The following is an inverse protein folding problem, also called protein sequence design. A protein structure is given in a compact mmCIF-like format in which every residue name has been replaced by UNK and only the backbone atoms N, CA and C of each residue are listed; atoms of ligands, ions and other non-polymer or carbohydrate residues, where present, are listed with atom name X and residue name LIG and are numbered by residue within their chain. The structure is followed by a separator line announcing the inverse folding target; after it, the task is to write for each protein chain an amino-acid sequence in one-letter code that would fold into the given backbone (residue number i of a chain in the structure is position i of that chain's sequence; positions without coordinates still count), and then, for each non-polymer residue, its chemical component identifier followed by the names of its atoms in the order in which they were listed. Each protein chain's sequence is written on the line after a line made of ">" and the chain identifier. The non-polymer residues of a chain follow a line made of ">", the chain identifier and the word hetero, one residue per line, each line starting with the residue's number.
data_IF_920803418729
#
_entry.id   IF_920803418729
#
_cell.length_a   1.000
_cell.length_b   1.000
_cell.length_c   1.000
_cell.angle_alpha   90.00
_cell.angle_beta   90.00
_cell.angle_gamma   90.00
#
_symmetry.space_group_name_H-M   'P 1'
#
loop_
_entity.id
_entity.type
_entity.pdbx_description
1 polymer ?
#
# COMPACT_ATOMS: atom_id res chain seq x y z
N UNK A 1 -4.78 -3.59 -9.40
CA UNK A 1 -4.61 -3.22 -7.50
C UNK A 1 -5.27 -2.20 -7.48
N UNK A 2 -6.80 -2.13 -6.77
CA UNK A 2 -7.87 -1.87 -6.38
C UNK A 2 -7.93 -0.16 -6.18
N UNK A 3 -7.41 0.58 -7.34
CA UNK A 3 -7.29 2.65 -7.12
C UNK A 3 -8.54 2.51 -8.12
N UNK A 4 -9.94 3.28 -8.01
CA UNK A 4 -10.72 3.57 -8.20
C UNK A 4 -10.82 4.54 -9.32
N UNK A 5 -10.91 4.61 -10.49
CA UNK A 5 -11.07 6.07 -11.07
C UNK A 5 -12.48 5.61 -12.12
N UNK A 6 -13.08 6.85 -12.45
CA UNK A 6 -13.81 7.36 -13.44
C UNK A 6 -13.57 7.02 -14.95
N UNK A 7 -12.35 6.92 -15.39
CA UNK A 7 -11.86 7.39 -16.64
C UNK A 7 -12.38 6.39 -17.23
N UNK A 8 -12.10 6.93 -18.61
CA UNK A 8 -12.36 5.96 -19.62
C UNK A 8 -11.86 4.42 -20.05
N UNK A 9 -10.28 4.83 -19.75
CA UNK A 9 -8.81 4.07 -19.70
C UNK A 9 -9.14 2.78 -18.50
N UNK A 10 -9.96 2.87 -17.39
CA UNK A 10 -9.99 2.07 -16.37
C UNK A 10 -10.40 1.04 -16.94
N UNK A 11 -10.38 -0.33 -15.94
CA UNK A 11 -11.19 -1.56 -15.98
C UNK A 11 -12.02 -1.37 -15.12
N UNK A 12 -13.14 -2.28 -15.74
CA UNK A 12 -14.64 -2.64 -14.85
C UNK A 12 -14.43 -3.64 -14.21
N UNK A 13 -14.11 -4.09 -12.62
CA UNK A 13 -14.31 -5.23 -11.84
C UNK A 13 -14.95 -6.12 -12.53
N UNK A 14 -15.10 -7.39 -12.51
CA UNK A 14 -15.93 -8.57 -12.95
C UNK A 14 -16.88 -8.42 -12.22
N UNK A 15 -16.71 -8.50 -10.86
CA UNK A 15 -18.11 -8.90 -9.96
C UNK A 15 -18.63 -7.12 -9.03
N UNK A 16 -18.51 -6.27 -10.07
CA UNK A 16 -19.16 -4.91 -9.75
C UNK A 16 -20.10 -5.03 -9.09
N UNK A 17 -20.38 -3.91 -8.08
CA UNK A 17 -22.02 -3.71 -8.01
C UNK A 17 -22.45 -2.33 -8.97
N UNK A 18 -23.55 -3.43 -9.53
CA UNK A 18 -24.34 -2.47 -10.86
C UNK A 18 -24.56 -0.80 -10.12
N UNK A 19 -24.78 -0.54 -9.12
CA UNK A 19 -25.11 0.97 -8.62
C UNK A 19 -23.63 1.57 -8.54
N UNK A 20 -22.51 1.12 -8.55
CA UNK A 20 -21.16 1.85 -9.03
C UNK A 20 -20.97 1.83 -10.07
N UNK A 21 -20.44 3.31 -10.56
CA UNK A 21 -19.93 3.65 -11.66
C UNK A 21 -18.54 3.68 -11.99
N UNK A 22 -17.51 3.19 -10.70
CA UNK A 22 -16.59 3.51 -10.63
C UNK A 22 -15.41 2.58 -11.71
N UNK A 23 -14.30 2.45 -12.10
CA UNK A 23 -13.35 1.36 -12.71
C UNK A 23 -11.84 1.45 -11.81
N UNK A 24 -11.50 0.30 -12.22
CA UNK A 24 -10.17 0.21 -11.36
C UNK A 24 -8.71 0.28 -12.77
N UNK A 25 -7.61 1.26 -12.02
CA UNK A 25 -6.67 1.59 -12.51
C UNK A 25 -5.98 0.81 -13.28
N UNK A 26 -5.69 1.01 -14.56
CA UNK A 26 -5.19 -0.22 -15.26
C UNK A 26 -3.16 0.48 -15.24
N UNK A 27 -2.18 -0.04 -15.16
CA UNK A 27 -0.75 -0.10 -15.21
C UNK A 27 -0.17 -1.01 -15.96
N UNK A 28 0.23 -0.79 -16.98
CA UNK A 28 1.32 -1.87 -18.22
C UNK A 28 2.27 -1.93 -17.18
N UNK A 29 2.83 -1.03 -16.26
CA UNK A 29 4.37 -1.58 -15.53
C UNK A 29 4.63 -1.86 -13.95
N UNK A 30 4.52 -2.50 -13.26
CA UNK A 30 4.36 -2.94 -12.35
C UNK A 30 4.70 -2.09 -10.69
N UNK A 31 6.20 -1.71 -11.49
CA UNK A 31 6.91 -0.54 -10.35
C UNK A 31 5.65 0.84 -10.72
N UNK A 32 5.15 0.80 -11.42
CA UNK A 32 3.79 2.02 -11.66
C UNK A 32 2.90 2.27 -10.79
N UNK A 33 2.53 0.70 -10.36
CA UNK A 33 1.11 0.18 -10.00
C UNK A 33 1.81 0.65 -8.31
N UNK A 34 3.20 0.10 -8.15
CA UNK A 34 3.60 -0.01 -6.85
C UNK A 34 3.44 1.22 -6.24
N UNK A 35 4.16 2.49 -7.18
CA UNK A 35 4.44 4.03 -7.20
C UNK A 35 3.08 4.68 -7.04
N UNK A 36 1.74 4.06 -7.56
CA UNK A 36 0.32 4.96 -7.16
C UNK A 36 -0.36 4.08 -5.56
N UNK A 37 0.06 3.38 -5.42
CA UNK A 37 -0.21 2.66 -4.60
C UNK A 37 0.44 3.64 -2.86
N UNK A 38 1.67 3.60 -3.34
CA UNK A 38 2.73 4.12 -1.88
C UNK A 38 2.12 5.95 -1.99
N UNK A 39 1.72 6.55 -3.30
CA UNK A 39 1.32 7.94 -3.86
C UNK A 39 -0.25 8.08 -2.53
N UNK A 40 -1.15 6.96 -3.53
CA UNK A 40 -2.38 7.15 -2.62
C UNK A 40 -2.18 7.15 -0.92
N UNK A 41 -1.61 5.89 -0.30
CA UNK A 41 -1.73 6.39 1.22
C UNK A 41 -0.82 7.18 1.69
N UNK A 42 0.19 8.27 0.96
CA UNK A 42 0.45 8.61 1.35
C UNK A 42 -0.24 10.23 1.29
N UNK A 43 -0.96 10.60 0.48
CA UNK A 43 -1.94 11.95 0.03
C UNK A 43 -3.50 11.94 0.58
N UNK A 44 -3.97 10.16 0.52
CA UNK A 44 -5.34 10.37 0.09
C UNK A 44 -5.97 10.26 1.33
N UNK A 45 -7.00 11.54 2.01
CA UNK A 45 -7.98 11.34 3.39
C UNK A 45 -7.77 10.37 3.40
N UNK A 46 -8.12 9.35 3.39
CA UNK A 46 -8.94 7.86 3.51
C UNK A 46 -7.75 7.27 4.45
N UNK A 47 -6.70 7.79 4.54
CA UNK A 47 -5.54 6.97 5.17
C UNK A 47 -4.21 8.04 5.66
N UNK A 48 -5.42 9.14 6.51
CA UNK A 48 -5.01 9.69 7.18
C UNK A 48 -4.49 9.34 9.12
N UNK A 49 -5.18 8.46 9.10
CA UNK A 49 -4.93 7.90 10.27
C UNK A 49 -4.19 7.33 10.30
N UNK A 50 -3.42 6.33 9.12
CA UNK A 50 -2.59 5.60 9.46
C UNK A 50 -1.17 6.58 8.86
N UNK A 51 -1.16 7.37 8.26
CA UNK A 51 -0.06 9.10 7.98
C UNK A 51 0.17 8.92 9.87
N UNK A 52 -0.70 9.61 10.70
CA UNK A 52 -0.69 9.78 11.71
C UNK A 52 -0.44 8.78 12.56
N UNK A 53 -0.66 7.79 12.42
CA UNK A 53 -0.33 6.89 13.08
C UNK A 53 1.76 6.73 13.10
N UNK A 54 2.00 6.35 11.70
CA UNK A 54 3.26 6.46 11.26
C UNK A 54 4.05 7.91 11.66
N UNK A 55 3.47 8.76 12.02
CA UNK A 55 4.67 10.10 12.41
C UNK A 55 4.38 10.46 13.82
N UNK A 56 3.38 9.45 14.88
CA UNK A 56 3.64 8.90 16.10
C UNK A 56 4.74 8.16 16.54
N UNK A 57 5.08 6.99 15.49
CA UNK A 57 5.91 6.13 16.12
C UNK A 57 7.20 6.59 15.78
N UNK A 58 7.41 7.31 14.57
CA UNK A 58 8.38 8.05 14.28
C UNK A 58 9.33 9.12 15.18
N UNK A 59 8.20 10.01 15.87
CA UNK A 59 8.37 10.83 17.10
C UNK A 59 8.96 10.09 18.20
N UNK A 60 7.83 8.81 18.73
CA UNK A 60 8.68 8.09 19.59
C UNK A 60 9.63 7.04 19.63
N UNK A 61 10.11 7.32 18.69
CA UNK A 61 11.80 6.64 17.97
C UNK A 61 11.12 4.56 17.80
N UNK A 62 9.87 4.61 18.33
CA UNK A 62 9.80 3.36 17.66
C UNK A 62 10.06 3.11 16.16
N UNK A 63 10.32 1.65 15.88
CA UNK A 63 10.38 1.18 14.79
C UNK A 63 8.76 0.86 14.35
N UNK A 64 8.86 1.16 13.07
CA UNK A 64 7.45 0.95 12.46
C UNK A 64 7.66 0.13 12.14
N UNK A 65 5.94 -0.77 12.76
CA UNK A 65 5.67 -2.58 12.17
C UNK A 65 4.48 -2.12 11.17
N UNK A 66 5.02 -2.75 9.92
CA UNK A 66 3.65 -3.30 9.06
C UNK A 66 2.58 -3.42 9.59
N UNK A 67 2.68 -4.87 10.35
CA UNK A 67 1.21 -5.70 10.96
C UNK A 67 0.82 -3.97 11.92
N UNK A 68 1.44 -3.43 12.24
CA UNK A 68 0.34 -2.51 13.18
C UNK A 68 -0.37 -1.64 12.33
N UNK A 69 0.57 -1.20 11.39
CA UNK A 69 -0.18 0.10 10.39
C UNK A 69 -1.31 -0.55 9.36
N UNK A 70 -1.56 -1.85 9.15
CA UNK A 70 -1.94 -2.68 8.52
C UNK A 70 -3.44 -2.28 8.59
N UNK A 71 -3.70 -2.44 9.97
CA UNK A 71 -5.14 -1.99 10.44
C UNK A 71 -5.83 -0.57 9.80
N UNK A 72 -5.07 0.46 9.76
CA UNK A 72 -5.32 1.65 8.94
C UNK A 72 -5.56 1.96 7.53
N UNK A 73 -5.72 0.60 7.26
CA UNK A 73 -6.05 0.72 5.27
C UNK A 73 -7.11 -0.15 4.93
N UNK A 74 -7.32 -0.54 5.81
CA UNK A 74 -9.35 -1.14 5.64
C UNK A 74 -9.97 -0.10 4.41
N UNK A 75 -9.75 1.09 4.39
CA UNK A 75 -10.62 1.70 2.92
C UNK A 75 -10.01 1.65 2.08
N UNK A 76 -9.24 0.99 1.49
CA UNK A 76 -8.54 0.44 0.32
C UNK A 76 -9.25 -0.13 -0.51
N UNK A 77 -10.07 -1.32 0.04
CA UNK A 77 -11.13 -2.20 -0.35
C UNK A 77 -12.32 -1.76 -0.02
N UNK A 78 -13.18 -2.27 -0.72
CA UNK A 78 -14.58 -2.54 -0.51
C UNK A 78 -14.79 -3.56 0.57
N UNK A 79 -14.06 -4.35 0.79
CA UNK A 79 -14.27 -5.66 1.53
C UNK A 79 -13.71 -5.39 3.29
N UNK A 80 -13.00 -4.23 3.34
CA UNK A 80 -12.64 -3.28 4.68
C UNK A 80 -12.08 -4.29 5.47
N UNK A 81 -12.52 -4.74 6.55
CA UNK A 81 -11.42 -5.37 7.96
C UNK A 81 -10.93 -6.71 6.91
N UNK A 82 -11.91 -7.41 5.89
CA UNK A 82 -11.24 -8.68 5.31
C UNK A 82 -10.06 -8.36 4.82
N UNK A 83 -9.69 -7.20 3.73
CA UNK A 83 -9.01 -6.61 3.26
C UNK A 83 -7.47 -7.01 4.25
N UNK A 84 -7.55 -6.33 5.40
CA UNK A 84 -6.35 -6.17 6.42
C UNK A 84 -6.43 -7.67 6.67
N UNK A 85 -7.05 -8.82 7.10
CA UNK A 85 -7.06 -9.97 7.29
C UNK A 85 -5.85 -10.25 5.98
N UNK A 86 -6.45 -10.16 5.11
CA UNK A 86 -5.73 -10.47 3.93
C UNK A 86 -4.64 -10.18 3.74
N UNK A 87 -3.94 -8.88 3.84
CA UNK A 87 -2.85 -8.49 3.72
C UNK A 87 -2.14 -8.97 5.19
N UNK A 88 -2.36 -9.05 6.40
CA UNK A 88 -1.71 -9.58 7.63
C UNK A 88 -0.89 -11.16 7.40
N UNK A 89 -2.12 -12.04 6.97
CA UNK A 89 -1.57 -13.73 6.68
C UNK A 89 -0.74 -13.72 5.41
N UNK A 90 -0.53 -12.64 4.30
CA UNK A 90 0.48 -12.48 3.14
C UNK A 90 1.66 -11.95 4.10
N UNK A 91 1.58 -11.28 5.18
CA UNK A 91 2.88 -10.60 5.47
C UNK A 91 3.36 -11.87 6.89
N UNK A 92 2.34 -12.45 7.34
CA UNK A 92 3.18 -13.59 8.43
C UNK A 92 3.84 -15.26 7.77
N UNK A 93 2.99 -14.83 6.22
CA UNK A 93 3.06 -16.12 5.90
C UNK A 93 4.62 -16.35 5.15
N UNK A 94 4.45 -14.66 4.81
CA UNK A 94 6.06 -14.78 3.95
C UNK A 94 7.27 -13.98 4.25
N UNK A 95 7.10 -14.09 5.65
CA UNK A 95 7.83 -13.40 7.40
C UNK A 95 8.04 -12.04 6.98
N UNK A 96 7.31 -10.97 5.72
CA UNK A 96 7.66 -9.69 5.72
C UNK A 96 7.65 -8.74 6.93
N UNK A 97 7.44 -8.99 8.35
CA UNK A 97 8.14 -8.26 9.27
C UNK A 97 9.44 -8.40 9.47
N UNK A 98 10.90 -9.33 8.82
CA UNK A 98 11.83 -9.51 8.79
C UNK A 98 12.54 -7.79 7.58
N UNK A 99 11.09 -7.81 7.03
CA UNK A 99 11.81 -6.01 6.20
C UNK A 99 11.64 -4.62 7.02
N UNK A 100 10.50 -4.94 8.53
CA UNK A 100 10.44 -3.94 9.10
C UNK A 100 11.72 -2.83 9.56
N UNK A 101 13.06 -3.85 9.27
CA UNK A 101 14.24 -2.77 9.92
C UNK A 101 15.26 -2.43 8.83
N UNK A 102 14.43 -2.99 7.70
CA UNK A 102 15.29 -2.71 6.17
C UNK A 102 15.54 -1.30 6.09
N UNK A 103 16.79 -1.23 5.51
CA UNK A 103 17.49 0.36 5.12
C UNK A 103 17.74 0.29 3.66
N UNK A 104 17.48 1.24 3.20
CA UNK A 104 18.40 1.07 1.70
C UNK A 104 20.28 1.54 2.32
N UNK A 105 20.89 0.90 1.09
CA UNK A 105 22.26 1.20 1.06
C UNK A 105 22.63 2.84 0.57
N UNK A 106 23.81 3.14 1.12
CA UNK A 106 24.51 4.42 0.39
C UNK A 106 24.49 4.52 -0.79
N UNK A 107 24.06 5.30 -0.85
CA UNK A 107 24.14 5.75 -2.46
C UNK A 107 25.64 5.80 -3.36
N UNK A 108 27.00 6.15 -2.08
CA UNK A 108 28.24 5.81 -3.07
C UNK A 108 28.53 4.59 -2.58
N UNK A 109 28.20 3.53 -1.90
CA UNK A 109 27.91 2.11 -2.65
C UNK A 109 26.86 1.54 -3.56
N UNK A 110 26.45 2.14 -4.19
CA UNK A 110 25.66 1.72 -5.24
C UNK A 110 26.43 2.21 -6.38
N UNK A 111 27.07 2.71 -7.08
CA UNK A 111 27.92 2.86 -7.90
C UNK A 111 28.89 2.03 -8.04
N UNK A 112 29.32 1.22 -6.99
CA UNK A 112 30.45 0.34 -7.16
C UNK A 112 29.97 -1.33 -7.61
N UNK A 113 28.60 -1.68 -7.59
CA UNK A 113 27.75 -2.35 -7.51
C UNK A 113 27.38 -2.39 -9.40
N UNK A 114 28.29 -3.30 -10.18
CA UNK A 114 27.79 -3.39 -11.29
C UNK A 114 26.65 -4.63 -11.49
N UNK A 115 25.80 -4.29 -11.72
CA UNK A 115 24.42 -5.36 -12.22
C UNK A 115 24.51 -4.98 -13.25
#
# INVERSE_FOLDING_TARGET
>A
FGQWTWSKKGISPKNKDPNKTHKVLQFQILKASVRAYKNNLNTHNAYREFREKRAQLRQENKIIIGLELSKYIKSYAAIGEKYVAIINDIIEKNSLTDFDKATLLPTNLKKGVAL
#
